data_IF_443103337247
#
_entry.id   IF_443103337247
#
_cell.length_a   1.000
_cell.length_b   1.000
_cell.length_c   1.000
_cell.angle_alpha   90.00
_cell.angle_beta   90.00
_cell.angle_gamma   90.00
#
_symmetry.space_group_name_H-M   'P 1'
#
loop_
_entity.id
_entity.type
_entity.pdbx_description
1 polymer ?
#
# COMPACT_ATOMS: atom_id res chain seq x y z
N UNK A 1 17.42 -4.57 -0.31
CA UNK A 1 17.06 -4.00 -1.50
C UNK A 1 15.80 -4.56 -2.10
N UNK A 2 15.20 -3.18 -2.72
CA UNK A 2 13.88 -2.51 -3.24
C UNK A 2 13.58 -2.89 -4.77
N UNK A 3 12.58 -3.01 -4.73
CA UNK A 3 11.86 -3.11 -6.74
C UNK A 3 12.92 -2.20 -7.71
N UNK A 4 12.91 -0.50 -6.91
CA UNK A 4 13.50 0.63 -7.62
C UNK A 4 15.21 0.29 -7.51
N UNK A 5 15.21 -0.68 -6.85
CA UNK A 5 17.22 -0.55 -6.95
C UNK A 5 18.13 -1.11 -7.86
N UNK A 6 19.11 -0.69 -8.70
CA UNK A 6 19.94 -1.23 -9.70
C UNK A 6 19.81 -2.80 -9.33
N UNK A 7 20.51 -3.14 -7.83
CA UNK A 7 20.60 -4.48 -7.59
C UNK A 7 19.38 -5.15 -7.86
N UNK A 8 18.05 -5.01 -7.21
CA UNK A 8 16.99 -5.67 -7.87
C UNK A 8 16.86 -5.94 -9.52
N UNK A 9 16.91 -4.86 -9.90
CA UNK A 9 16.75 -4.51 -12.09
C UNK A 9 17.25 -5.25 -12.74
N UNK A 10 18.46 -5.39 -12.19
CA UNK A 10 19.74 -5.65 -12.72
C UNK A 10 20.28 -7.23 -12.58
N UNK A 11 20.20 -7.28 -10.96
CA UNK A 11 20.92 -8.42 -10.33
C UNK A 11 20.07 -9.18 -9.99
N UNK A 12 19.11 -8.97 -9.16
CA UNK A 12 18.23 -10.00 -8.72
C UNK A 12 17.20 -10.96 -9.96
N UNK A 13 16.36 -9.65 -10.30
CA UNK A 13 15.04 -9.96 -10.82
C UNK A 13 15.18 -11.11 -12.10
N UNK A 14 16.57 -10.48 -13.36
CA UNK A 14 16.67 -11.51 -13.93
C UNK A 14 17.20 -12.88 -13.90
N UNK A 15 17.81 -12.73 -12.92
CA UNK A 15 18.97 -14.02 -12.34
C UNK A 15 17.56 -15.20 -12.01
N UNK A 16 16.83 -14.29 -10.83
CA UNK A 16 15.46 -15.16 -10.11
C UNK A 16 14.68 -15.66 -11.35
N UNK A 17 14.16 -14.74 -12.63
CA UNK A 17 13.10 -15.54 -13.79
C UNK A 17 13.86 -16.09 -14.55
N UNK A 18 15.20 -16.25 -14.76
CA UNK A 18 15.37 -16.97 -15.38
C UNK A 18 15.56 -18.18 -14.90
N UNK A 19 16.04 -18.55 -13.47
CA UNK A 19 15.94 -19.92 -12.78
C UNK A 19 15.01 -20.39 -12.75
N UNK A 20 13.75 -19.10 -12.63
CA UNK A 20 12.58 -20.09 -12.55
C UNK A 20 12.13 -20.27 -13.66
N UNK A 21 11.98 -19.83 -14.68
CA UNK A 21 11.51 -20.49 -16.35
C UNK A 21 12.21 -21.29 -16.60
N UNK A 22 13.66 -21.65 -16.22
CA UNK A 22 14.31 -22.98 -16.35
C UNK A 22 13.89 -24.25 -15.86
N UNK A 23 13.40 -24.09 -14.72
CA UNK A 23 12.59 -25.07 -13.91
C UNK A 23 11.06 -25.29 -14.28
N UNK A 24 10.88 -26.87 -14.20
CA UNK A 24 9.55 -27.22 -14.81
C UNK A 24 8.46 -26.61 -13.61
N UNK A 25 7.49 -26.46 -14.04
CA UNK A 25 6.38 -26.02 -13.32
C UNK A 25 6.11 -26.89 -11.82
N UNK A 26 6.33 -27.91 -12.08
CA UNK A 26 6.56 -28.70 -10.46
C UNK A 26 7.09 -28.41 -9.49
N UNK A 27 8.47 -28.22 -9.92
CA UNK A 27 9.93 -26.97 -9.26
C UNK A 27 9.63 -25.71 -9.06
N UNK A 28 8.66 -24.89 -9.48
CA UNK A 28 8.81 -23.10 -9.46
C UNK A 28 8.11 -22.85 -8.24
N UNK A 29 7.20 -23.36 -7.36
CA UNK A 29 7.34 -22.93 -6.24
C UNK A 29 8.24 -23.59 -5.23
N UNK A 30 9.21 -24.28 -5.34
CA UNK A 30 10.18 -24.04 -4.46
C UNK A 30 11.27 -22.80 -4.77
N UNK A 31 11.73 -22.85 -6.03
CA UNK A 31 12.46 -21.17 -6.95
C UNK A 31 11.96 -20.63 -6.31
N UNK A 32 10.79 -19.64 -6.02
CA UNK A 32 9.54 -18.72 -5.92
C UNK A 32 9.84 -18.85 -4.27
N UNK A 33 9.96 -20.07 -3.06
CA UNK A 33 9.95 -19.31 -2.33
C UNK A 33 11.41 -19.33 -1.77
N UNK A 34 12.45 -20.37 -2.43
CA UNK A 34 13.85 -20.12 -2.12
C UNK A 34 14.01 -18.37 -2.96
N UNK A 35 14.03 -17.59 -3.80
CA UNK A 35 13.92 -16.78 -4.78
C UNK A 35 13.17 -15.32 -3.43
N UNK A 36 12.34 -15.99 -2.71
CA UNK A 36 11.71 -14.78 -1.75
C UNK A 36 11.98 -14.97 -0.81
N UNK A 37 12.86 -15.52 -0.23
CA UNK A 37 13.71 -15.68 1.50
C UNK A 37 14.62 -14.93 0.83
N UNK A 38 15.30 -15.29 0.07
CA UNK A 38 16.77 -14.45 -0.65
C UNK A 38 16.52 -13.19 -0.55
N UNK A 39 15.40 -13.01 -1.30
CA UNK A 39 14.89 -11.35 -1.70
C UNK A 39 14.70 -10.87 -0.13
N UNK A 40 14.09 -11.45 0.57
CA UNK A 40 13.61 -10.46 2.00
C UNK A 40 14.80 -10.62 2.78
N UNK A 41 15.65 -11.67 2.77
CA UNK A 41 16.81 -10.97 3.25
C UNK A 41 18.11 -9.83 2.82
N UNK A 42 17.81 -9.81 1.74
CA UNK A 42 18.80 -9.02 0.89
C UNK A 42 17.98 -7.52 1.50
N UNK A 43 16.27 -7.48 1.58
CA UNK A 43 15.97 -6.25 1.65
C UNK A 43 15.69 -6.21 3.15
N UNK A 44 16.27 -6.86 4.10
CA UNK A 44 16.70 -6.57 5.56
C UNK A 44 17.99 -6.41 5.89
N UNK A 45 19.38 -5.76 4.95
CA UNK A 45 19.85 -6.00 4.82
C UNK A 45 20.77 -6.79 5.28
N UNK A 46 20.75 -7.79 4.35
CA UNK A 46 21.64 -9.25 5.31
C UNK A 46 21.27 -9.95 6.44
N UNK A 47 19.99 -9.14 7.34
CA UNK A 47 19.83 -9.63 8.64
C UNK A 47 18.53 -10.88 8.00
N UNK A 48 18.95 -12.19 8.06
CA UNK A 48 18.33 -13.40 8.01
C UNK A 48 16.96 -13.94 9.25
N UNK A 49 17.41 -12.97 10.12
CA UNK A 49 16.11 -13.03 11.42
C UNK A 49 14.73 -13.11 11.22
N UNK A 50 14.39 -11.59 10.22
CA UNK A 50 13.15 -11.90 9.82
C UNK A 50 12.57 -12.60 9.05
N UNK A 51 13.26 -13.18 7.99
CA UNK A 51 13.27 -14.41 7.06
C UNK A 51 12.64 -15.63 7.92
N UNK A 52 13.68 -16.56 8.82
CA UNK A 52 13.49 -17.45 9.76
C UNK A 52 12.33 -17.48 10.60
N UNK A 53 11.54 -16.12 11.06
CA UNK A 53 10.31 -15.64 11.59
C UNK A 53 8.92 -15.75 10.69
N UNK A 54 9.10 -15.92 9.37
CA UNK A 54 8.41 -15.35 8.03
C UNK A 54 7.98 -17.07 7.71
N UNK A 55 9.50 -18.56 8.10
CA UNK A 55 9.11 -19.11 7.58
C UNK A 55 8.59 -19.82 8.90
N UNK A 56 9.00 -19.57 10.09
CA UNK A 56 7.85 -20.43 11.46
C UNK A 56 6.71 -19.87 11.33
N UNK A 57 6.15 -18.79 10.95
CA UNK A 57 4.98 -18.10 10.87
C UNK A 57 4.22 -18.84 10.03
N UNK A 58 4.88 -19.20 8.51
CA UNK A 58 4.31 -20.30 7.73
C UNK A 58 4.36 -21.28 7.74
N UNK A 59 4.96 -21.91 8.36
CA UNK A 59 4.74 -23.30 8.67
C UNK A 59 3.91 -23.05 9.87
N UNK A 60 3.88 -22.47 11.13
CA UNK A 60 2.74 -22.79 11.80
C UNK A 60 1.11 -22.46 11.79
N UNK A 61 1.05 -21.91 10.53
CA UNK A 61 -0.09 -21.17 9.78
C UNK A 61 -0.93 -22.44 8.95
N UNK A 62 -0.02 -22.98 8.24
CA UNK A 62 -0.22 -24.64 7.61
C UNK A 62 -0.54 -25.28 8.70
N UNK A 63 0.57 -26.09 9.67
CA UNK A 63 -0.42 -26.68 10.53
C UNK A 63 -1.88 -26.59 11.00
N UNK A 64 -1.80 -24.80 11.19
CA UNK A 64 -3.03 -24.68 12.02
C UNK A 64 -4.09 -24.59 11.34
N UNK A 65 -3.76 -24.71 10.09
CA UNK A 65 -5.32 -24.39 8.89
C UNK A 65 -5.46 -26.01 8.62
N UNK A 66 -4.44 -27.28 8.54
CA UNK A 66 -4.74 -28.03 8.72
C UNK A 66 -5.91 -29.11 9.87
N UNK A 67 -5.44 -28.37 10.85
CA UNK A 67 -6.26 -28.27 12.29
C UNK A 67 -7.50 -28.18 12.55
N UNK A 68 -8.35 -26.51 11.84
CA UNK A 68 -9.14 -25.54 12.25
C UNK A 68 -10.14 -26.18 11.16
N UNK A 69 -9.80 -27.21 10.07
CA UNK A 69 -10.72 -27.80 9.25
C UNK A 69 -11.73 -28.27 9.63
N UNK A 70 -11.54 -28.95 11.11
CA UNK A 70 -12.41 -29.90 11.67
C UNK A 70 -13.32 -29.36 12.86
N UNK A 71 -14.59 -29.62 13.12
CA UNK A 71 -15.57 -28.87 13.72
C UNK A 71 -15.07 -28.61 15.26
N UNK A 72 -15.62 -27.82 15.90
CA UNK A 72 -15.51 -27.77 17.30
C UNK A 72 -13.96 -26.77 17.99
N UNK A 73 -13.03 -26.34 16.64
CA UNK A 73 -11.74 -25.70 17.02
C UNK A 73 -11.95 -24.45 17.12
N UNK A 74 -12.67 -23.59 17.24
CA UNK A 74 -12.81 -22.19 17.39
C UNK A 74 -12.08 -21.60 18.25
N UNK A 75 -11.89 -21.82 19.65
CA UNK A 75 -11.14 -21.31 20.27
C UNK A 75 -9.18 -21.93 20.07
N UNK A 76 -9.51 -22.86 18.97
CA UNK A 76 -7.87 -22.73 18.76
C UNK A 76 -7.55 -21.54 17.60
N UNK A 77 -8.72 -20.78 16.49
CA UNK A 77 -8.61 -20.38 15.85
C UNK A 77 -8.02 -18.56 16.85
N UNK A 78 -9.11 -18.62 17.71
CA UNK A 78 -8.60 -17.34 18.46
C UNK A 78 -7.35 -17.52 19.11
N UNK A 79 -7.00 -18.40 19.41
CA UNK A 79 -5.11 -18.73 19.98
C UNK A 79 -4.65 -18.15 19.16
N UNK A 80 -4.24 -18.89 18.26
CA UNK A 80 -3.61 -18.06 16.73
C UNK A 80 -3.60 -16.99 16.49
N UNK A 81 -5.17 -16.24 16.37
CA UNK A 81 -5.33 -14.86 15.99
C UNK A 81 -4.47 -13.98 17.07
N UNK A 82 -4.85 -14.50 18.51
CA UNK A 82 -4.40 -13.58 19.40
C UNK A 82 -2.69 -13.47 19.61
N UNK A 83 -2.15 -14.80 19.38
CA UNK A 83 -0.73 -15.18 18.90
C UNK A 83 0.09 -13.81 17.91
N UNK A 84 -0.37 -13.75 16.81
CA UNK A 84 -0.30 -12.96 15.81
C UNK A 84 -0.89 -11.81 15.90
N UNK A 85 -1.73 -11.40 16.79
CA UNK A 85 -2.17 -9.94 17.28
C UNK A 85 -0.93 -9.39 18.29
N UNK A 86 -0.53 -10.48 18.97
CA UNK A 86 0.70 -10.41 20.45
C UNK A 86 1.76 -9.61 19.43
N UNK A 87 1.98 -10.63 18.19
CA UNK A 87 3.58 -10.80 17.97
C UNK A 87 3.77 -9.55 17.13
N UNK A 88 2.59 -9.21 16.70
CA UNK A 88 2.57 -7.81 15.84
C UNK A 88 2.74 -6.65 16.54
N UNK A 89 1.84 -6.62 17.55
CA UNK A 89 1.98 -5.35 18.77
C UNK A 89 3.31 -6.00 19.27
N UNK A 90 3.79 -6.64 20.00
CA UNK A 90 5.49 -7.17 20.43
C UNK A 90 6.02 -5.77 19.42
N UNK A 91 6.58 -6.26 18.17
CA UNK A 91 7.41 -5.61 17.06
C UNK A 91 6.76 -4.13 16.84
N UNK A 92 5.80 -3.57 17.09
CA UNK A 92 5.22 -2.29 16.72
C UNK A 92 5.73 -1.37 18.30
N UNK A 93 5.23 -1.94 19.16
CA UNK A 93 5.50 -1.43 20.60
C UNK A 93 6.86 -1.38 20.99
N UNK A 94 7.71 -2.31 20.65
CA UNK A 94 9.06 -2.71 21.24
C UNK A 94 9.73 -1.85 19.98
N UNK A 95 10.76 -1.08 21.07
CA UNK A 95 11.51 -0.08 20.80
C UNK A 95 11.22 1.24 19.36
N UNK A 96 9.78 1.09 19.74
CA UNK A 96 9.31 2.13 18.43
C UNK A 96 9.19 1.21 17.34
N UNK A 97 8.61 0.70 17.36
CA UNK A 97 8.81 -0.23 15.68
C UNK A 97 10.22 -0.08 14.98
N UNK A 98 11.07 -0.24 15.69
CA UNK A 98 12.34 -0.32 14.86
C UNK A 98 12.99 -1.22 14.44
N UNK A 99 12.27 -2.67 15.54
CA UNK A 99 12.96 -3.86 14.86
C UNK A 99 12.08 -4.45 13.84
N UNK A 100 10.46 -3.72 13.59
CA UNK A 100 9.73 -4.63 12.83
C UNK A 100 9.74 -5.31 11.62
N UNK A 101 9.68 -6.06 11.46
CA UNK A 101 10.41 -6.81 10.12
C UNK A 101 9.45 -6.31 9.46
N UNK A 102 10.07 -6.02 7.68
CA UNK A 102 9.13 -5.14 6.54
C UNK A 102 8.15 -6.34 6.38
N UNK A 103 6.56 -5.59 6.00
CA UNK A 103 5.98 -6.38 5.54
C UNK A 103 4.95 -7.09 6.90
N UNK A 104 5.51 -7.48 7.64
CA UNK A 104 5.16 -8.07 8.73
C UNK A 104 3.52 -8.02 8.80
N UNK A 105 2.99 -6.78 9.03
CA UNK A 105 1.50 -6.51 9.09
C UNK A 105 0.99 -7.36 8.27
N UNK A 106 1.36 -7.42 6.79
CA UNK A 106 0.75 -8.05 5.16
C UNK A 106 0.84 -9.73 5.53
N UNK A 107 1.97 -10.00 5.82
CA UNK A 107 2.05 -11.56 5.55
C UNK A 107 1.29 -12.17 6.92
N UNK A 108 1.08 -11.20 7.80
CA UNK A 108 -0.02 -12.08 8.81
C UNK A 108 -1.34 -11.76 8.95
N UNK A 109 -1.86 -10.40 8.24
CA UNK A 109 -3.47 -10.25 8.03
C UNK A 109 -3.31 -11.21 6.56
N UNK A 110 -2.63 -11.71 6.02
CA UNK A 110 -2.79 -12.87 4.92
C UNK A 110 -2.99 -14.31 4.99
N UNK A 111 -2.18 -14.82 6.16
CA UNK A 111 -2.12 -15.86 7.31
C UNK A 111 -3.50 -15.99 7.96
N UNK A 112 -3.80 -14.39 8.48
CA UNK A 112 -4.96 -14.86 9.28
C UNK A 112 -6.68 -14.51 8.79
N UNK A 113 -6.44 -14.10 7.16
CA UNK A 113 -7.36 -14.59 6.20
C UNK A 113 -7.40 -15.92 6.31
N UNK A 114 -6.16 -16.56 5.79
CA UNK A 114 -6.40 -18.29 5.40
C UNK A 114 -6.91 -18.78 6.41
N UNK A 115 -7.08 -18.55 7.67
CA UNK A 115 -6.89 -19.50 8.77
C UNK A 115 -8.51 -18.82 8.94
N UNK A 116 -8.64 -17.72 8.93
CA UNK A 116 -10.72 -17.70 9.39
C UNK A 116 -11.07 -18.34 8.17
N UNK A 117 -11.04 -18.24 7.09
CA UNK A 117 -11.61 -18.87 5.89
C UNK A 117 -11.48 -20.19 5.67
N UNK A 118 -10.46 -20.77 6.30
CA UNK A 118 -10.29 -22.61 6.31
C UNK A 118 -11.40 -22.78 8.11
N UNK A 119 -11.55 -22.03 8.64
CA UNK A 119 -12.34 -22.19 9.31
C UNK A 119 -13.47 -22.08 9.14
N UNK A 120 -14.03 -21.24 8.55
CA UNK A 120 -15.11 -20.81 8.42
C UNK A 120 -15.73 -21.80 6.84
N UNK A 121 -14.84 -23.06 6.34
CA UNK A 121 -15.11 -24.11 5.29
C UNK A 121 -14.95 -23.50 3.98
N UNK A 122 -14.66 -22.02 3.82
CA UNK A 122 -14.75 -21.35 2.25
C UNK A 122 -14.01 -21.92 1.23
N UNK A 123 -13.23 -22.62 1.58
CA UNK A 123 -12.29 -23.52 1.27
C UNK A 123 -11.74 -24.95 1.94
N UNK A 124 -10.93 -25.66 1.03
CA UNK A 124 -9.79 -26.88 1.90
C UNK A 124 -8.91 -26.53 1.83
N UNK A 125 -7.98 -26.51 3.25
CA UNK A 125 -6.76 -26.09 3.47
C UNK A 125 -6.06 -26.73 2.58
N UNK A 126 -4.87 -25.98 2.08
CA UNK A 126 -3.64 -26.71 0.89
C UNK A 126 -3.12 -27.58 1.49
N UNK A 127 -3.16 -29.18 1.73
CA UNK A 127 -2.21 -29.74 2.11
C UNK A 127 -0.80 -30.22 1.60
N UNK A 128 -0.26 -29.53 0.62
CA UNK A 128 0.92 -29.66 0.26
C UNK A 128 1.41 -28.36 0.83
N UNK A 129 2.36 -28.23 1.91
CA UNK A 129 3.47 -27.19 2.36
C UNK A 129 4.58 -26.29 1.58
N UNK A 130 4.61 -26.75 0.52
CA UNK A 130 5.29 -26.18 -0.81
C UNK A 130 5.12 -25.33 -1.24
N UNK A 131 3.33 -25.38 -1.73
CA UNK A 131 2.23 -24.75 -2.35
C UNK A 131 1.79 -23.61 -1.49
N UNK A 132 1.53 -24.28 -0.37
CA UNK A 132 1.49 -23.08 0.75
C UNK A 132 2.67 -21.86 1.24
N UNK A 133 3.71 -22.78 1.57
CA UNK A 133 5.18 -21.45 1.36
C UNK A 133 4.86 -20.69 0.96
N UNK A 134 4.73 -21.55 -0.83
CA UNK A 134 4.88 -20.04 -2.13
C UNK A 134 3.95 -19.34 -2.15
N UNK A 135 2.93 -19.71 -1.93
CA UNK A 135 1.51 -18.77 -1.38
C UNK A 135 1.79 -17.60 -0.55
N UNK A 136 2.50 -17.95 0.16
CA UNK A 136 2.50 -17.14 1.76
C UNK A 136 3.84 -15.80 1.40
N UNK A 137 4.71 -16.86 1.16
CA UNK A 137 6.20 -16.09 0.84
C UNK A 137 6.50 -15.34 -0.02
N UNK A 138 5.52 -15.78 -1.10
CA UNK A 138 6.16 -14.62 -2.58
C UNK A 138 6.37 -13.30 -2.33
N UNK A 139 7.75 -12.91 -3.30
CA UNK A 139 7.92 -11.54 -2.66
C UNK A 139 7.65 -10.18 -3.32
N UNK A 140 7.04 -10.64 -4.48
CA UNK A 140 6.10 -9.26 -4.80
C UNK A 140 4.99 -9.08 -3.97
N UNK A 141 4.61 -9.40 -3.37
CA UNK A 141 3.54 -9.31 -2.38
C UNK A 141 3.75 -9.23 -1.16
N UNK A 142 5.21 -9.33 -0.33
CA UNK A 142 5.57 -9.98 0.88
C UNK A 142 5.72 -8.60 1.75
N UNK A 143 6.53 -7.39 1.42
CA UNK A 143 6.90 -6.04 1.86
C UNK A 143 5.54 -5.17 1.76
N UNK A 144 4.60 -4.86 0.70
CA UNK A 144 3.67 -3.83 0.98
C UNK A 144 2.78 -3.98 -0.44
N UNK A 145 2.70 -5.70 -1.06
CA UNK A 145 1.83 -5.64 -2.08
C UNK A 145 0.62 -6.18 -1.84
N UNK A 146 -0.95 -6.31 -2.85
CA UNK A 146 -1.57 -6.31 -2.69
C UNK A 146 -2.32 -7.71 -1.83
N UNK A 147 -3.40 -7.50 -0.44
CA UNK A 147 -3.58 -8.98 0.03
C UNK A 147 -4.86 -9.21 -0.77
N UNK A 148 -4.49 -10.74 -0.88
CA UNK A 148 -5.20 -11.55 -2.07
C UNK A 148 -5.85 -12.71 -0.89
N UNK A 149 -7.44 -12.60 -1.81
CA UNK A 149 -8.36 -13.86 -1.29
C UNK A 149 -7.49 -14.80 -1.16
N UNK A 150 -7.82 -15.87 -0.38
CA UNK A 150 -6.78 -17.09 0.35
C UNK A 150 -7.32 -17.99 -1.01
N UNK A 151 -8.45 -18.00 -1.23
CA UNK A 151 -9.17 -19.21 -2.19
C UNK A 151 -8.67 -18.72 -3.57
N UNK A 152 -8.72 -17.52 -3.94
CA UNK A 152 -7.91 -17.24 -4.77
C UNK A 152 -6.63 -17.67 -5.50
N UNK A 153 -5.92 -17.29 -4.57
CA UNK A 153 -4.15 -17.71 -4.68
C UNK A 153 -4.20 -19.08 -4.58
N UNK A 154 -4.89 -19.55 -3.69
CA UNK A 154 -4.82 -21.08 -3.37
C UNK A 154 -5.19 -21.87 -4.92
N UNK A 155 -6.05 -20.97 -5.89
CA UNK A 155 -6.47 -21.48 -6.90
C UNK A 155 -5.56 -21.41 -8.30
N UNK A 156 -4.63 -20.07 -7.75
CA UNK A 156 -3.63 -19.78 -8.93
C UNK A 156 -2.42 -20.60 -8.72
N UNK A 157 -2.32 -21.23 -7.43
CA UNK A 157 -1.02 -22.06 -7.19
C UNK A 157 -0.72 -23.80 -8.06
N UNK A 158 -2.21 -23.53 -8.24
CA UNK A 158 -2.05 -24.93 -8.62
C UNK A 158 -1.98 -25.03 -10.46
N UNK A 159 -2.12 -23.99 -11.23
CA UNK A 159 -1.93 -23.74 -12.37
C UNK A 159 -1.04 -22.93 -12.82
N UNK A 160 -0.07 -22.81 -12.34
CA UNK A 160 1.09 -21.62 -12.89
C UNK A 160 1.80 -21.73 -13.69
N UNK A 161 1.33 -21.57 -15.22
CA UNK A 161 1.60 -21.54 -16.22
C UNK A 161 1.75 -20.14 -16.88
N UNK A 162 2.54 -19.09 -16.88
CA UNK A 162 2.93 -17.82 -17.42
C UNK A 162 2.87 -17.90 -18.94
N UNK A 163 2.02 -17.31 -19.80
CA UNK A 163 1.63 -16.86 -20.94
C UNK A 163 2.91 -15.77 -21.20
N UNK A 164 3.47 -15.55 -22.68
CA UNK A 164 4.12 -14.45 -23.34
C UNK A 164 3.45 -13.04 -22.66
N UNK A 165 2.17 -13.32 -23.32
CA UNK A 165 1.46 -12.15 -22.67
C UNK A 165 1.14 -11.66 -21.85
N UNK A 166 1.38 -12.45 -20.83
CA UNK A 166 0.98 -12.59 -19.17
C UNK A 166 2.70 -12.06 -18.62
N UNK A 167 3.99 -12.24 -19.28
CA UNK A 167 5.72 -11.24 -19.15
C UNK A 167 4.87 -10.67 -19.38
N UNK A 168 4.72 -10.26 -20.77
CA UNK A 168 4.79 -8.76 -21.26
C UNK A 168 4.45 -7.74 -20.79
N UNK A 169 2.55 -7.68 -20.00
CA UNK A 169 1.85 -7.23 -19.53
C UNK A 169 2.66 -6.92 -18.31
N UNK A 170 3.31 -8.13 -17.52
CA UNK A 170 4.00 -7.63 -15.99
C UNK A 170 4.66 -6.67 -16.51
N UNK A 171 5.65 -7.20 -17.41
CA UNK A 171 6.66 -6.18 -17.42
C UNK A 171 6.22 -4.53 -17.89
N UNK A 172 5.39 -4.36 -18.44
CA UNK A 172 4.70 -2.71 -18.41
C UNK A 172 4.04 -2.30 -17.43
N UNK A 173 3.56 -3.08 -16.74
CA UNK A 173 2.81 -2.52 -15.52
C UNK A 173 4.66 -2.56 -14.21
N UNK A 174 5.11 -3.22 -14.60
CA UNK A 174 6.61 -3.10 -13.65
C UNK A 174 7.05 -1.49 -13.99
N UNK A 175 7.11 -1.29 -15.46
CA UNK A 175 7.89 -0.19 -15.78
C UNK A 175 7.11 1.07 -15.67
N UNK A 176 5.77 0.90 -15.70
CA UNK A 176 4.89 1.79 -15.41
C UNK A 176 4.83 2.62 -13.78
N UNK A 177 5.10 1.59 -13.25
CA UNK A 177 4.80 1.39 -11.73
C UNK A 177 6.59 2.25 -11.01
N UNK A 178 7.49 1.83 -11.97
CA UNK A 178 8.61 2.44 -11.67
C UNK A 178 9.00 3.73 -12.29
N UNK A 179 7.92 3.94 -12.85
CA UNK A 179 8.28 5.33 -13.67
C UNK A 179 7.23 6.68 -12.35
N UNK A 180 5.86 5.94 -11.70
CA UNK A 180 4.98 6.52 -10.80
C UNK A 180 5.94 6.73 -9.72
N UNK A 181 6.99 6.36 -9.34
CA UNK A 181 7.86 5.78 -7.95
C UNK A 181 8.41 6.75 -8.21
N UNK A 182 9.23 6.61 -9.19
CA UNK A 182 10.63 7.36 -9.52
C UNK A 182 10.91 8.79 -9.87
N UNK A 183 9.94 9.11 -10.87
CA UNK A 183 9.49 10.07 -11.83
C UNK A 183 8.50 11.31 -10.96
N UNK A 184 7.55 10.87 -10.57
CA UNK A 184 6.41 11.53 -9.80
C UNK A 184 6.94 11.11 -8.51
N UNK A 185 6.62 10.30 -7.77
CA UNK A 185 6.48 10.39 -5.95
C UNK A 185 8.21 10.89 -5.49
N UNK A 186 9.11 10.20 -5.89
CA UNK A 186 10.44 11.11 -5.30
C UNK A 186 10.49 12.27 -5.50
N UNK A 187 10.64 12.87 -6.89
CA UNK A 187 10.49 14.17 -7.38
C UNK A 187 9.33 15.02 -6.32
N UNK A 188 7.97 14.72 -6.01
CA UNK A 188 7.25 15.49 -4.97
C UNK A 188 7.86 15.61 -3.96
N UNK A 189 8.36 14.66 -2.92
CA UNK A 189 9.14 14.27 -2.01
C UNK A 189 9.78 15.50 -1.55
N UNK A 190 10.72 16.06 -2.73
CA UNK A 190 11.46 17.33 -2.46
C UNK A 190 10.82 18.06 -2.52
N UNK A 191 9.61 18.78 -2.66
CA UNK A 191 8.52 19.83 -2.03
C UNK A 191 8.49 19.91 -1.02
N UNK A 192 7.84 18.15 -0.21
CA UNK A 192 6.79 18.49 0.91
C UNK A 192 8.52 18.36 2.02
N UNK A 193 9.92 18.49 1.33
CA UNK A 193 10.94 18.14 2.54
C UNK A 193 10.88 19.54 2.74
N UNK A 194 11.09 20.47 1.61
CA UNK A 194 11.25 21.91 1.82
C UNK A 194 10.60 22.65 3.21
N UNK A 195 9.41 22.78 3.84
CA UNK A 195 8.75 22.71 4.99
C UNK A 195 9.48 22.04 6.23
N UNK A 196 10.35 21.07 5.93
CA UNK A 196 10.73 20.03 7.40
C UNK A 196 12.26 21.23 7.41
N UNK A 197 12.89 21.39 6.12
CA UNK A 197 14.50 21.79 6.67
C UNK A 197 14.53 23.40 7.10
N UNK A 198 13.00 24.05 6.34
CA UNK A 198 13.22 26.05 6.73
C UNK A 198 12.56 25.69 7.95
N UNK A 199 11.60 25.09 8.36
CA UNK A 199 10.72 25.10 9.64
C UNK A 199 9.22 25.41 9.51
N UNK A 200 8.23 24.95 9.17
CA UNK A 200 6.82 25.60 9.05
C UNK A 200 6.02 26.76 10.05
N UNK A 201 7.04 27.50 10.55
CA UNK A 201 6.66 29.08 10.96
C UNK A 201 7.03 29.90 10.37
N UNK A 202 8.39 29.29 9.36
CA UNK A 202 8.81 30.26 8.41
C UNK A 202 8.41 30.41 6.78
N UNK A 203 7.75 29.31 6.10
CA UNK A 203 7.07 29.49 5.16
C UNK A 203 5.95 30.29 5.14
N UNK A 204 5.48 30.66 3.90
CA UNK A 204 4.20 31.63 3.44
C UNK A 204 2.97 30.23 3.13
N UNK A 205 1.71 30.97 3.58
CA UNK A 205 0.35 30.40 3.36
C UNK A 205 0.48 29.51 2.26
N UNK A 206 0.78 29.75 1.43
CA UNK A 206 0.68 29.47 0.06
C UNK A 206 1.85 28.25 -0.07
N UNK A 207 2.85 28.13 0.13
CA UNK A 207 3.66 27.22 -0.05
C UNK A 207 3.59 25.96 1.13
N UNK A 208 2.62 26.21 2.15
CA UNK A 208 2.29 25.44 3.09
C UNK A 208 1.28 24.41 2.36
N UNK A 209 0.44 25.12 1.23
CA UNK A 209 -0.54 23.87 1.16
C UNK A 209 -0.01 23.74 -0.47
N UNK A 210 0.83 24.04 -1.21
CA UNK A 210 1.79 23.54 -2.37
C UNK A 210 2.52 22.26 -1.62
N UNK A 211 3.05 22.79 -0.68
CA UNK A 211 3.45 21.17 0.07
C UNK A 211 2.78 20.36 0.63
N UNK A 212 1.96 20.48 1.07
CA UNK A 212 0.65 19.49 1.25
C UNK A 212 -0.18 18.70 0.24
N UNK A 213 -0.12 19.80 -0.94
CA UNK A 213 -0.37 18.83 -2.38
C UNK A 213 1.21 18.01 -2.98
N UNK A 214 1.68 18.47 -2.56
CA UNK A 214 2.82 17.38 -2.92
C UNK A 214 3.20 16.09 -2.25
N UNK A 215 2.67 16.25 -0.80
CA UNK A 215 2.93 15.29 -0.39
C UNK A 215 2.18 14.34 -0.08
N UNK A 216 0.60 14.82 -0.46
CA UNK A 216 -0.61 13.60 -0.52
C UNK A 216 -0.58 13.17 -2.19
N UNK A 217 0.38 14.13 -3.29
CA UNK A 217 0.32 13.65 -4.33
C UNK A 217 1.76 12.24 -4.28
N UNK A 218 2.39 12.51 -3.55
CA UNK A 218 4.10 11.83 -3.06
C UNK A 218 3.25 10.69 -2.38
N UNK A 219 2.32 10.39 -1.36
CA UNK A 219 1.90 9.30 -0.90
C UNK A 219 1.48 7.87 -1.73
N UNK A 220 0.61 9.14 -2.77
CA UNK A 220 -0.54 8.39 -3.63
C UNK A 220 0.40 7.42 -4.45
N UNK A 221 1.44 8.11 -5.36
CA UNK A 221 2.35 7.49 -6.53
C UNK A 221 3.52 7.03 -5.92
N UNK A 222 3.79 6.67 -4.66
CA UNK A 222 4.60 6.02 -4.18
C UNK A 222 4.56 4.99 -4.16
N UNK A 223 3.02 4.69 -3.18
CA UNK A 223 2.54 3.58 -3.11
C UNK A 223 1.33 2.82 -4.27
N UNK A 224 0.98 3.51 -4.60
CA UNK A 224 0.16 3.10 -6.47
C UNK A 224 1.56 2.03 -7.46
N UNK A 225 2.44 3.29 -7.35
CA UNK A 225 3.80 2.92 -8.24
C UNK A 225 4.01 1.50 -7.48
N UNK A 226 4.23 1.48 -6.19
CA UNK A 226 5.05 0.28 -5.80
C UNK A 226 4.07 -1.00 -6.03
N UNK A 227 2.34 -0.46 -5.86
CA UNK A 227 1.31 -1.87 -6.36
C UNK A 227 1.53 -1.80 -7.30
N UNK A 228 1.69 -1.26 -8.20
CA UNK A 228 2.30 -1.73 -10.07
C UNK A 228 3.14 -2.48 -10.26
N UNK A 229 3.97 -2.22 -9.33
CA UNK A 229 5.63 -3.08 -10.07
C UNK A 229 5.33 -4.57 -9.10
N UNK A 230 4.46 -4.34 -7.80
CA UNK A 230 4.01 -5.75 -7.29
C UNK A 230 3.30 -6.61 -8.42
N UNK A 231 2.30 -5.94 -8.21
CA UNK A 231 1.58 -6.19 -10.16
C UNK A 231 2.04 -7.07 -11.21
N UNK A 232 2.72 -6.67 -11.68
CA UNK A 232 3.59 -6.85 -12.74
C UNK A 232 4.58 -7.74 -12.48
N UNK A 233 5.39 -7.81 -11.45
CA UNK A 233 6.17 -9.06 -11.05
C UNK A 233 5.40 -10.13 -10.43
N UNK A 234 4.48 -10.14 -9.96
CA UNK A 234 3.12 -11.54 -9.76
C UNK A 234 2.38 -11.61 -11.03
N UNK A 235 2.48 -10.89 -12.31
CA UNK A 235 1.79 -11.44 -13.60
C UNK A 235 3.03 -11.94 -14.42
N UNK A 236 4.44 -11.40 -14.11
CA UNK A 236 5.50 -12.48 -15.02
C UNK A 236 5.42 -13.89 -13.82
N UNK A 237 5.10 -13.99 -12.76
CA UNK A 237 5.50 -15.38 -12.35
C UNK A 237 4.06 -16.08 -12.75
N UNK A 238 2.79 -15.45 -13.27
CA UNK A 238 1.71 -16.51 -13.99
C UNK A 238 0.41 -16.41 -12.37
N UNK A 239 1.00 -15.14 -11.40
CA UNK A 239 0.18 -15.00 -10.46
C UNK A 239 -0.79 -13.38 -11.21
N UNK A 240 -2.46 -13.32 -10.64
CA UNK A 240 -3.54 -12.44 -11.25
C UNK A 240 -3.34 -11.93 -9.20
N UNK A 241 -2.67 -10.55 -9.31
CA UNK A 241 -2.32 -9.95 -7.67
C UNK A 241 -3.40 -8.58 -8.28
N UNK A 242 -4.40 -8.39 -7.10
CA UNK A 242 -6.09 -7.52 -7.40
C UNK A 242 -5.41 -6.35 -6.83
N UNK A 243 -5.65 -5.02 -7.57
CA UNK A 243 -5.22 -3.53 -7.77
C UNK A 243 -5.80 -3.27 -6.35
N UNK A 244 -4.91 -2.54 -5.79
CA UNK A 244 -4.91 -1.61 -4.67
C UNK A 244 -5.54 -0.24 -5.00
N UNK A 245 -5.41 0.29 -6.08
CA UNK A 245 -6.10 1.93 -6.34
C UNK A 245 -6.83 1.63 -7.36
N UNK A 246 -8.02 2.70 -7.60
CA UNK A 246 -8.79 2.81 -8.51
C UNK A 246 -9.40 4.34 -8.44
N UNK A 247 -8.40 5.01 -9.21
CA UNK A 247 -8.94 6.47 -9.31
C UNK A 247 -9.26 6.98 -7.90
N UNK A 248 -8.71 7.14 -6.67
CA UNK A 248 -8.98 7.70 -5.65
C UNK A 248 -9.72 8.86 -5.58
N UNK A 249 -8.73 10.14 -5.81
CA UNK A 249 -8.66 11.10 -5.88
C UNK A 249 -9.72 11.97 -6.72
N UNK A 250 -10.72 11.15 -7.75
CA UNK A 250 -11.92 11.20 -8.34
C UNK A 250 -13.02 10.63 -7.48
N UNK A 251 -13.12 10.36 -6.42
CA UNK A 251 -14.38 10.11 -5.29
C UNK A 251 -14.79 11.59 -5.04
N UNK A 252 -16.40 11.52 -4.72
CA UNK A 252 -17.10 12.24 -4.20
C UNK A 252 -17.06 12.17 -2.83
N UNK A 253 -16.97 11.29 -2.13
CA UNK A 253 -16.62 11.22 -0.57
C UNK A 253 -15.54 10.70 0.45
N UNK A 254 -15.23 10.59 1.31
CA UNK A 254 -14.34 9.57 2.28
C UNK A 254 -14.49 8.38 2.18
N UNK A 255 -15.69 8.32 2.04
CA UNK A 255 -16.19 6.56 2.08
C UNK A 255 -16.26 6.13 0.47
N UNK A 256 -16.60 6.88 -0.44
CA UNK A 256 -15.55 6.71 -1.63
C UNK A 256 -13.91 6.67 -2.01
N UNK A 257 -13.57 7.68 -1.53
CA UNK A 257 -11.97 7.61 -1.71
C UNK A 257 -11.47 6.78 -1.13
N UNK A 258 -11.91 5.93 0.44
CA UNK A 258 -11.16 4.79 0.98
C UNK A 258 -12.29 3.36 0.34
N UNK A 259 -12.61 3.26 -0.22
CA UNK A 259 -13.04 2.13 -1.40
C UNK A 259 -12.44 1.96 -2.73
N UNK A 260 -12.02 3.10 -2.67
CA UNK A 260 -10.53 3.30 -3.98
C UNK A 260 -9.50 3.35 -3.45
N UNK A 261 -8.88 3.76 -2.54
CA UNK A 261 -7.48 3.60 -1.98
C UNK A 261 -7.44 2.78 -1.00
N UNK A 262 -6.50 2.21 -1.55
CA UNK A 262 -5.51 0.50 -0.86
C UNK A 262 -6.60 -0.62 -0.31
N UNK A 263 -7.39 -0.60 -1.51
CA UNK A 263 -8.85 -1.50 -1.75
C UNK A 263 -8.69 -2.78 -1.31
N UNK A 264 -7.90 -3.33 -1.01
CA UNK A 264 -7.72 -4.85 -0.13
C UNK A 264 -7.40 -4.79 1.19
N UNK A 265 -6.54 -4.10 1.31
CA UNK A 265 -6.62 -3.47 2.91
C UNK A 265 -8.25 -2.95 3.55
N UNK A 266 -9.05 -2.35 2.77
CA UNK A 266 -10.09 -2.18 2.79
C UNK A 266 -11.12 -3.62 3.06
N UNK A 267 -11.03 -4.02 1.89
CA UNK A 267 -11.79 -5.57 1.78
C UNK A 267 -11.29 -6.42 2.97
N UNK A 268 -9.97 -6.38 3.20
CA UNK A 268 -9.57 -7.65 4.91
C UNK A 268 -10.02 -7.24 5.89
N UNK A 269 -10.24 -5.25 6.19
CA UNK A 269 -11.50 -4.70 7.35
C UNK A 269 -12.92 -5.49 7.53
N UNK A 270 -13.10 -4.85 6.12
CA UNK A 270 -14.47 -5.57 5.63
C UNK A 270 -14.81 -6.92 6.17
N UNK A 271 -14.39 -7.72 5.55
CA UNK A 271 -14.57 -9.23 5.31
C UNK A 271 -14.46 -9.57 7.00
N UNK A 272 -13.17 -9.34 7.85
CA UNK A 272 -13.08 -10.03 8.69
C UNK A 272 -12.74 -9.49 10.00
N UNK A 273 -13.81 -8.29 9.83
CA UNK A 273 -13.34 -7.02 10.92
C UNK A 273 -15.01 -6.96 11.41
N UNK A 274 -15.23 -5.96 9.75
CA UNK A 274 -16.97 -5.29 9.68
C UNK A 274 -18.14 -5.88 9.68
N UNK A 275 -17.97 -7.55 8.92
CA UNK A 275 -19.28 -8.17 9.03
C UNK A 275 -19.45 -8.95 10.16
N UNK A 276 -18.05 -9.93 10.58
CA UNK A 276 -17.68 -10.06 12.16
C UNK A 276 -19.04 -9.63 12.87
N UNK A 277 -18.89 -8.35 13.15
CA UNK A 277 -19.36 -7.85 14.09
C UNK A 277 -20.90 -7.24 13.62
N UNK A 278 -21.52 -7.56 12.90
CA UNK A 278 -22.62 -7.69 12.16
C UNK A 278 -22.94 -6.19 11.12
N UNK A 279 -21.76 -5.66 10.71
CA UNK A 279 -21.62 -5.12 9.20
C UNK A 279 -22.76 -3.62 9.51
N UNK A 280 -24.24 -3.30 8.36
CA UNK A 280 -24.64 -2.08 8.62
C UNK A 280 -26.43 -2.86 8.88
N UNK A 281 -26.22 -3.90 9.07
CA UNK A 281 -27.62 -5.14 8.98
C UNK A 281 -28.70 -4.57 10.30
N UNK A 282 -27.45 -4.75 11.73
CA UNK A 282 -28.00 -4.08 13.21
C UNK A 282 -28.68 -2.94 13.30
N UNK A 283 -29.08 -2.06 12.61
CA UNK A 283 -29.46 0.02 12.76
C UNK A 283 -28.39 0.23 12.61
N UNK A 284 -28.36 1.65 12.74
CA UNK A 284 -27.10 2.73 12.84
C UNK A 284 -26.22 3.06 13.81
N UNK A 285 -26.85 2.25 15.28
CA UNK A 285 -25.78 2.73 16.08
C UNK A 285 -24.97 1.79 15.99
N UNK A 286 -25.19 0.43 15.80
CA UNK A 286 -24.04 -1.07 15.79
C UNK A 286 -23.49 -0.50 14.24
N UNK A 287 -24.19 0.02 13.23
CA UNK A 287 -23.12 0.30 12.41
C UNK A 287 -21.82 1.58 12.23
N UNK A 288 -22.13 2.85 13.59
CA UNK A 288 -21.21 3.96 13.82
C UNK A 288 -20.36 2.91 14.95
N UNK A 289 -20.73 1.98 15.57
CA UNK A 289 -19.37 1.11 16.81
C UNK A 289 -18.54 0.10 15.91
N UNK A 290 -19.46 -0.15 15.07
CA UNK A 290 -18.50 -1.22 13.91
C UNK A 290 -17.34 -0.06 13.17
N UNK A 291 -18.08 0.61 12.73
CA UNK A 291 -16.97 1.82 11.72
C UNK A 291 -15.85 2.33 12.65
N UNK A 292 -15.90 2.34 14.01
CA UNK A 292 -15.32 2.95 15.06
C UNK A 292 -14.20 2.02 15.12
N UNK A 293 -14.25 0.53 15.43
CA UNK A 293 -14.13 0.09 15.62
C UNK A 293 -12.47 -0.66 14.92
N UNK A 294 -13.34 -0.29 13.64
CA UNK A 294 -12.67 -0.87 12.07
C UNK A 294 -11.30 0.52 12.23
N UNK A 295 -11.68 1.59 12.41
CA UNK A 295 -10.91 2.64 11.78
C UNK A 295 -10.18 3.28 13.33
N UNK A 296 -10.46 2.35 14.40
CA UNK A 296 -9.03 2.19 15.46
C UNK A 296 -8.31 1.81 15.66
N UNK A 297 -8.65 0.13 14.98
CA UNK A 297 -7.66 -0.65 14.37
C UNK A 297 -6.87 -0.03 12.97
N UNK A 298 -7.22 0.21 12.41
CA UNK A 298 -6.78 0.94 11.06
C UNK A 298 -5.45 2.09 11.60
N UNK A 299 -5.92 2.81 12.87
CA UNK A 299 -5.00 3.97 13.10
C UNK A 299 -3.67 2.78 13.88
N UNK A 300 -4.47 1.93 15.10
CA UNK A 300 -2.99 0.80 15.36
C UNK A 300 -2.60 0.35 14.64
N UNK A 301 -3.06 0.14 13.25
CA UNK A 301 -2.14 -0.98 12.63
C UNK A 301 -0.79 0.01 11.34
N UNK A 302 -1.32 1.41 11.49
CA UNK A 302 -0.46 2.36 11.09
C UNK A 302 0.66 2.55 12.03
N UNK A 303 0.33 2.47 13.15
CA UNK A 303 1.19 3.05 14.43
C UNK A 303 1.03 3.00 15.67
N UNK A 304 1.60 2.94 16.88
CA UNK A 304 1.45 3.61 18.14
C UNK A 304 1.25 5.06 18.75
N UNK A 305 1.75 5.76 17.69
CA UNK A 305 1.68 6.63 17.74
C UNK A 305 0.21 7.92 17.83
N UNK A 306 -0.22 8.67 18.84
CA UNK A 306 -1.29 9.26 19.21
C UNK A 306 -1.91 9.83 17.65
N UNK A 307 -0.79 10.54 16.98
CA UNK A 307 -1.37 11.04 15.65
C UNK A 307 -1.99 10.23 14.37
N UNK A 308 -1.42 8.91 14.71
CA UNK A 308 -2.43 7.90 13.91
C UNK A 308 -3.65 7.78 14.09
N UNK A 309 -3.89 7.81 15.70
CA UNK A 309 -5.10 7.73 16.07
C UNK A 309 -6.03 9.10 15.88
N UNK A 310 -5.34 10.24 16.00
CA UNK A 310 -6.18 11.47 15.02
C UNK A 310 -6.39 11.21 14.11
N UNK A 311 -5.78 10.95 13.23
CA UNK A 311 -6.23 10.60 11.75
C UNK A 311 -7.20 9.59 11.59
N UNK A 312 -7.18 8.77 12.38
CA UNK A 312 -8.11 7.49 12.10
C UNK A 312 -9.56 7.84 12.47
N UNK A 313 -9.51 8.56 13.66
CA UNK A 313 -10.64 9.20 14.11
C UNK A 313 -11.37 10.28 13.62
N UNK A 314 -10.42 11.08 13.06
CA UNK A 314 -10.97 12.38 12.34
C UNK A 314 -11.78 11.69 10.87
N UNK A 315 -11.43 10.87 10.41
CA UNK A 315 -11.54 9.79 9.13
C UNK A 315 -12.67 9.37 9.50
N UNK A 316 -12.82 8.73 10.47
CA UNK A 316 -14.24 8.01 11.29
C UNK A 316 -15.49 8.86 11.35
N UNK A 317 -15.23 9.71 11.89
CA UNK A 317 -16.16 11.11 12.28
C UNK A 317 -16.67 11.64 10.80
N UNK A 318 -16.03 11.55 9.53
CA UNK A 318 -16.13 12.41 8.58
C UNK A 318 -17.22 11.21 7.91
N UNK A 319 -16.74 9.76 8.01
CA UNK A 319 -17.09 8.89 7.06
C UNK A 319 -18.56 8.37 8.10
N UNK A 320 -18.93 8.40 9.41
CA UNK A 320 -20.30 8.38 10.08
C UNK A 320 -21.08 9.64 9.49
N UNK A 321 -20.65 10.81 9.49
CA UNK A 321 -21.41 12.00 9.40
C UNK A 321 -22.28 11.80 7.72
N UNK A 322 -20.91 11.30 6.86
CA UNK A 322 -21.54 10.73 5.12
C UNK A 322 -22.60 9.52 5.53
N UNK A 323 -22.52 8.57 6.07
CA UNK A 323 -23.33 7.71 6.43
C UNK A 323 -24.45 8.21 7.42
N UNK A 324 -24.83 9.17 8.16
CA UNK A 324 -26.00 9.63 8.86
C UNK A 324 -26.65 10.82 8.28
N UNK A 325 -25.89 11.37 7.47
CA UNK A 325 -26.18 12.94 6.67
C UNK A 325 -25.73 13.21 5.42
N UNK A 326 -25.19 13.44 5.46
CA UNK A 326 -24.26 14.17 4.32
C UNK A 326 -24.08 13.42 2.94
N UNK A 327 -24.29 11.96 3.15
CA UNK A 327 -23.80 11.01 1.78
C UNK A 327 -25.45 11.09 0.64
N UNK A 328 -26.28 11.54 1.10
CA UNK A 328 -27.47 11.97 -0.41
C UNK A 328 -27.20 13.16 -0.85
N UNK A 329 -26.69 14.03 -0.14
CA UNK A 329 -26.29 15.23 -1.08
C UNK A 329 -24.99 15.45 -1.66
N UNK A 330 -23.88 14.77 -0.66
CA UNK A 330 -22.16 14.33 -1.57
C UNK A 330 -22.51 14.07 -3.03
N UNK A 331 -23.53 12.64 -3.27
CA UNK A 331 -23.58 11.94 -4.52
C UNK A 331 -24.76 12.98 -5.26
N UNK A 332 -25.61 13.69 -4.88
CA UNK A 332 -25.98 14.57 -5.64
C UNK A 332 -25.23 16.09 -6.80
N UNK A 333 -24.19 16.24 -5.59
CA UNK A 333 -23.34 17.25 -5.96
C UNK A 333 -22.00 16.81 -6.51
N UNK A 334 -22.15 16.50 -7.59
CA UNK A 334 -20.94 16.08 -8.47
C UNK A 334 -19.18 16.31 -7.99
N UNK A 335 -19.82 18.32 -8.21
CA UNK A 335 -18.40 18.91 -7.97
C UNK A 335 -18.15 18.96 -6.60
N UNK A 336 -18.71 19.39 -5.90
CA UNK A 336 -19.21 19.64 -4.56
C UNK A 336 -18.76 18.53 -3.45
N UNK A 337 -18.91 17.78 -3.89
CA UNK A 337 -18.34 16.33 -3.49
C UNK A 337 -16.89 15.85 -3.56
N UNK A 338 -16.30 16.50 -4.94
CA UNK A 338 -15.33 15.98 -5.16
C UNK A 338 -14.00 17.13 -4.40
N UNK A 339 -15.10 18.34 -4.23
CA UNK A 339 -14.08 19.56 -3.87
C UNK A 339 -14.06 19.31 -2.21
N UNK A 340 -15.08 18.79 -1.45
CA UNK A 340 -14.88 18.47 -0.33
C UNK A 340 -14.05 17.42 -0.14
N UNK A 341 -14.12 15.95 -0.89
CA UNK A 341 -13.34 14.87 -0.44
C UNK A 341 -11.80 15.52 -0.82
N UNK A 342 -11.51 15.82 -2.06
CA UNK A 342 -10.10 16.82 -2.33
C UNK A 342 -9.35 17.47 -0.53
N UNK A 343 -10.65 18.25 -0.36
CA UNK A 343 -10.55 19.47 0.62
C UNK A 343 -10.07 18.89 2.16
N UNK A 344 -11.04 17.62 2.69
CA UNK A 344 -10.92 16.98 3.50
C UNK A 344 -9.73 15.94 3.95
N UNK A 345 -9.38 15.14 2.43
CA UNK A 345 -8.62 14.01 2.22
C UNK A 345 -6.99 15.12 2.49
N UNK A 346 -6.76 16.04 1.77
CA UNK A 346 -5.75 17.17 2.13
C UNK A 346 -5.46 17.12 3.52
N UNK A 347 -6.35 17.32 4.72
CA UNK A 347 -5.98 17.89 5.55
C UNK A 347 -6.23 16.84 6.58
N UNK A 348 -6.68 15.43 6.20
CA UNK A 348 -5.90 14.33 7.00
C UNK A 348 -5.18 13.52 6.88
N UNK A 349 -3.97 13.93 5.78
CA UNK A 349 -2.84 13.71 5.42
C UNK A 349 -1.68 14.35 6.78
N UNK A 350 -1.89 15.21 7.56
CA UNK A 350 -1.12 16.55 8.33
C UNK A 350 -0.79 15.31 9.43
N UNK A 351 -1.40 15.02 10.11
CA UNK A 351 -1.39 14.03 11.24
C UNK A 351 -0.39 12.71 10.67
N UNK A 352 -0.45 12.61 9.18
CA UNK A 352 0.35 11.48 9.04
C UNK A 352 1.63 12.03 8.44
N UNK A 353 1.76 13.11 7.61
CA UNK A 353 3.25 13.65 7.63
C UNK A 353 4.13 14.37 8.81
N UNK A 354 3.20 14.99 9.89
CA UNK A 354 4.01 15.84 10.87
C UNK A 354 3.80 15.32 12.40
N UNK A 355 4.35 13.64 12.91
CA UNK A 355 4.43 13.15 13.79
C UNK A 355 4.19 13.87 15.07
N UNK A 356 4.81 15.09 15.17
CA UNK A 356 5.04 15.94 16.64
C UNK A 356 4.10 16.67 16.70
N UNK A 357 3.05 16.79 18.05
CA UNK A 357 1.90 17.92 18.19
C UNK A 357 2.19 19.24 18.10
N UNK A 358 3.45 19.72 18.53
CA UNK A 358 3.70 21.09 18.22
C UNK A 358 4.16 21.30 16.89
N UNK A 359 5.04 20.76 16.43
CA UNK A 359 4.98 21.28 14.82
C UNK A 359 3.62 20.58 14.10
N UNK A 360 2.75 19.83 14.26
CA UNK A 360 1.33 19.53 13.64
C UNK A 360 0.75 21.09 13.56
N UNK A 361 0.85 21.52 14.82
CA UNK A 361 -0.08 22.81 15.17
C UNK A 361 0.41 23.96 14.65
N UNK A 362 1.48 23.80 14.53
CA UNK A 362 2.64 24.90 13.70
C UNK A 362 2.01 24.99 12.47
N UNK A 363 1.78 23.76 11.91
CA UNK A 363 1.92 23.30 10.40
C UNK A 363 0.34 23.82 9.77
N UNK A 364 -0.45 23.67 11.01
CA UNK A 364 -2.28 23.69 10.50
C UNK A 364 -2.30 25.46 10.96
N UNK A 365 -1.80 26.13 11.97
CA UNK A 365 -1.67 27.32 11.77
C UNK A 365 -1.08 28.33 10.53
N UNK A 366 0.09 27.55 10.16
CA UNK A 366 0.45 27.98 8.85
C UNK A 366 -0.59 28.31 7.41
N UNK A 367 -1.20 26.96 7.44
CA UNK A 367 -2.00 26.76 6.55
C UNK A 367 -3.37 28.00 6.78
N UNK A 368 -3.92 28.14 7.51
CA UNK A 368 -4.89 28.77 7.78
C UNK A 368 -4.08 30.66 8.37
N UNK A 369 -3.08 30.79 8.11
CA UNK A 369 -2.76 32.21 8.15
C UNK A 369 -2.32 32.70 9.59
N UNK A 370 -2.79 31.71 10.65
CA UNK A 370 -2.35 32.35 12.11
C UNK A 370 -0.76 32.06 13.00
N UNK A 371 -0.23 32.13 11.93
CA UNK A 371 1.03 32.24 12.14
C UNK A 371 1.88 33.44 11.85
N UNK A 372 1.45 34.67 11.93
CA UNK A 372 2.51 35.82 11.62
C UNK A 372 3.14 35.72 10.29
N UNK A 373 3.81 36.58 10.10
CA UNK A 373 4.69 37.15 8.68
C UNK A 373 5.76 35.61 8.23
N UNK A 374 5.71 35.02 6.82
CA UNK A 374 6.88 34.29 6.95
C UNK A 374 8.02 35.15 6.50
N UNK A 375 9.36 34.35 6.59
CA UNK A 375 10.53 34.65 6.16
C UNK A 375 10.68 35.26 4.88
N UNK A 376 10.06 34.09 3.94
CA UNK A 376 9.66 34.93 2.20
C UNK A 376 8.51 35.03 1.80
N UNK A 377 7.76 35.91 2.11
CA UNK A 377 6.33 36.14 1.44
C UNK A 377 6.16 35.29 0.33
N UNK A 378 7.06 35.35 -1.06
CA UNK A 378 7.40 35.00 -2.34
C UNK A 378 7.84 33.64 -2.46
N UNK A 379 8.02 32.37 -1.31
CA UNK A 379 8.49 31.10 -1.36
C UNK A 379 7.61 30.65 -2.43
N UNK A 380 6.39 30.66 -2.45
CA UNK A 380 5.41 29.75 -3.13
C UNK A 380 5.79 29.78 -4.20
N UNK A 381 5.93 31.34 -5.05
CA UNK A 381 6.43 31.20 -6.46
C UNK A 381 7.87 30.34 -7.14
N UNK A 382 8.66 30.35 -6.02
CA UNK A 382 10.05 29.51 -6.47
C UNK A 382 9.82 28.37 -6.51
N UNK A 383 9.00 27.49 -5.50
CA UNK A 383 8.63 26.37 -5.30
C UNK A 383 7.50 25.86 -6.46
N UNK A 384 7.09 26.92 -6.75
CA UNK A 384 5.65 26.60 -7.77
C UNK A 384 6.37 26.84 -9.44
N UNK A 385 7.66 27.28 -9.45
CA UNK A 385 8.20 27.13 -10.65
C UNK A 385 9.12 26.04 -11.21
N UNK A 386 9.67 25.92 -9.96
CA UNK A 386 10.69 24.72 -9.61
C UNK A 386 9.38 23.15 -10.17
N UNK A 387 8.57 23.12 -9.50
CA UNK A 387 7.92 21.84 -9.50
C UNK A 387 6.36 22.29 -10.02
N UNK A 388 6.09 22.90 -11.05
CA UNK A 388 4.93 23.18 -11.85
C UNK A 388 4.80 21.98 -12.99
N UNK A 389 5.74 21.46 -13.40
CA UNK A 389 5.51 21.00 -14.14
C UNK A 389 5.00 19.17 -13.45
N UNK A 390 6.34 18.83 -12.58
CA UNK A 390 5.71 17.76 -11.84
C UNK A 390 4.34 17.86 -11.04
N UNK A 391 3.68 18.34 -10.35
CA UNK A 391 2.61 18.99 -10.14
C UNK A 391 1.44 18.79 -11.03
N UNK A 392 1.32 19.12 -12.51
CA UNK A 392 0.85 19.31 -13.47
C UNK A 392 0.50 17.51 -13.84
N UNK A 393 1.72 17.42 -14.04
CA UNK A 393 1.68 15.72 -14.30
C UNK A 393 0.88 15.06 -13.30
N UNK A 394 1.61 15.32 -12.04
CA UNK A 394 0.55 14.65 -10.57
C UNK A 394 -0.41 14.23 -10.86
N UNK A 395 -1.39 15.77 -11.33
CA UNK A 395 -2.33 16.12 -11.43
C UNK A 395 -3.00 14.96 -12.17
N UNK A 396 -3.10 15.07 -13.73
CA UNK A 396 -3.27 14.57 -14.84
C UNK A 396 -3.25 12.85 -14.74
N UNK A 397 -1.88 12.48 -13.90
CA UNK A 397 -1.81 11.19 -13.20
C UNK A 397 -2.75 10.35 -12.41
N UNK A 398 -3.01 11.42 -11.39
CA UNK A 398 -3.97 11.11 -10.74
C UNK A 398 -5.53 10.89 -11.06
N UNK A 399 -5.74 11.60 -12.44
CA UNK A 399 -7.02 11.34 -13.28
C UNK A 399 -7.45 9.78 -13.93
N UNK A 400 -8.44 9.45 -13.83
CA UNK A 400 -8.53 8.11 -14.85
C UNK A 400 -8.12 7.87 -16.48
N UNK A 401 -8.05 9.48 -16.66
CA UNK A 401 -7.33 9.66 -18.16
C UNK A 401 -6.32 9.02 -18.74
N UNK A 402 -4.76 9.24 -18.12
CA UNK A 402 -4.16 8.33 -18.26
C UNK A 402 -4.18 6.74 -18.26
N UNK A 403 -4.55 5.69 -17.66
CA UNK A 403 -5.36 4.20 -17.71
C UNK A 403 -6.11 4.67 -18.69
N UNK A 404 -6.75 5.10 -18.87
CA UNK A 404 -7.89 4.86 -20.35
C UNK A 404 -7.15 4.69 -21.85
N UNK A 405 -6.45 5.59 -21.63
CA UNK A 405 -5.00 5.95 -23.11
C UNK A 405 -4.65 5.05 -22.89
N UNK A 406 -4.08 4.55 -22.33
CA UNK A 406 -2.85 3.08 -22.04
C UNK A 406 -3.68 2.15 -21.95
N UNK A 407 -5.17 1.90 -21.92
CA UNK A 407 -6.02 0.69 -22.08
C UNK A 407 -6.15 0.29 -23.66
N UNK A 408 -5.88 1.45 -24.44
CA UNK A 408 -6.21 1.27 -25.79
C UNK A 408 -4.66 1.69 -26.52
N UNK A 409 -3.90 1.80 -25.99
CA UNK A 409 -2.71 1.76 -26.88
C UNK A 409 -1.20 0.92 -26.27
N UNK A 410 -1.92 0.13 -25.38
CA UNK A 410 -0.77 -0.63 -24.83
C UNK A 410 -0.03 -1.87 -25.60
N UNK A 411 -0.73 -2.60 -26.80
CA UNK A 411 -0.42 -3.13 -27.46
C UNK A 411 0.58 -2.96 -28.46
N UNK A 412 0.66 -1.60 -28.53
CA UNK A 412 0.58 -1.28 -29.82
C UNK A 412 2.41 -1.08 -29.50
N UNK A 413 3.21 -0.96 -30.58
CA UNK A 413 4.67 -1.00 -30.61
C UNK A 413 4.95 -0.31 -30.41
N UNK A 414 4.95 1.53 -30.32
CA UNK A 414 4.52 2.56 -30.16
C UNK A 414 4.32 2.89 -28.77
N UNK A 415 4.00 1.82 -27.38
CA UNK A 415 3.70 2.30 -26.43
C UNK A 415 5.25 1.41 -26.01
N UNK A 416 5.68 0.08 -26.27
CA UNK A 416 6.27 -0.48 -26.31
C UNK A 416 7.78 0.37 -26.41
N UNK A 417 7.68 0.95 -27.27
CA UNK A 417 8.92 2.14 -27.56
C UNK A 417 9.13 3.01 -26.80
N UNK A 418 8.05 3.32 -26.28
CA UNK A 418 7.66 4.45 -25.43
C UNK A 418 8.16 4.29 -23.40
N UNK A 419 7.70 2.80 -23.51
CA UNK A 419 8.06 2.13 -21.89
C UNK A 419 9.45 1.79 -22.17
N UNK A 420 9.98 1.52 -22.92
CA UNK A 420 11.76 1.17 -23.22
C UNK A 420 12.44 2.52 -22.68
N UNK A 421 11.66 3.88 -23.81
CA UNK A 421 12.74 4.85 -23.11
C UNK A 421 12.33 5.30 -21.29
N UNK A 422 11.32 5.19 -21.38
CA UNK A 422 10.81 4.99 -19.81
C UNK A 422 11.64 4.36 -18.68
N UNK A 423 12.23 3.32 -19.09
CA UNK A 423 13.03 2.35 -18.29
C UNK A 423 14.32 3.20 -18.12
N UNK A 424 14.75 3.24 -19.59
CA UNK A 424 16.38 4.26 -19.42
C UNK A 424 15.99 5.62 -18.45
N UNK A 425 15.15 6.06 -18.61
CA UNK A 425 15.15 7.48 -17.82
C UNK A 425 15.19 7.09 -16.28
N UNK A 426 14.11 5.95 -16.34
CA UNK A 426 14.06 5.71 -14.45
C UNK A 426 15.08 5.48 -14.19
N UNK A 427 15.84 4.58 -15.27
CA UNK A 427 17.41 3.97 -14.70
C UNK A 427 18.25 4.83 -14.44
N UNK A 428 18.15 6.11 -15.04
CA UNK A 428 19.05 7.14 -14.58
C UNK A 428 19.02 7.66 -13.63
N UNK A 429 17.30 7.89 -13.26
CA UNK A 429 17.22 8.62 -12.09
C UNK A 429 17.60 7.87 -10.97
N UNK A 430 17.34 6.45 -11.08
CA UNK A 430 17.86 5.24 -10.09
C UNK A 430 19.39 5.73 -9.64
N UNK A 431 20.02 5.37 -10.35
CA UNK A 431 21.65 5.57 -10.34
C UNK A 431 22.09 7.06 -10.08
N UNK A 432 21.76 7.71 -10.32
CA UNK A 432 21.97 9.28 -10.14
C UNK A 432 21.25 9.89 -8.47
N UNK A 433 20.35 9.19 -7.76
CA UNK A 433 19.77 9.56 -6.65
C UNK A 433 20.59 9.22 -5.36
N UNK A 434 20.69 10.17 -4.66
CA UNK A 434 21.67 9.60 -3.72
C UNK A 434 20.54 8.95 -2.50
N UNK A 435 19.52 9.06 -2.19
CA UNK A 435 19.08 7.94 -1.26
C UNK A 435 17.06 8.18 -2.44
N UNK A 436 16.49 6.64 -2.24
CA UNK A 436 15.14 6.68 -2.35
C UNK A 436 14.43 6.17 -1.30
N UNK A 437 13.76 6.94 -0.69
CA UNK A 437 13.40 5.87 0.67
C UNK A 437 11.63 5.73 0.40
N UNK A 438 11.35 4.36 0.12
CA UNK A 438 10.42 4.06 -0.05
C UNK A 438 9.34 4.55 1.26
N UNK A 439 7.92 5.76 1.19
CA UNK A 439 7.72 6.41 2.66
C UNK A 439 6.50 5.60 3.26
N UNK A 440 6.11 4.07 2.69
CA UNK A 440 5.55 3.08 3.48
C UNK A 440 6.07 2.12 4.16
N UNK A 441 7.19 1.44 3.89
CA UNK A 441 8.25 1.10 4.99
C UNK A 441 8.30 1.90 6.49
N UNK A 442 8.08 2.66 6.41
CA UNK A 442 8.22 3.42 7.82
C UNK A 442 6.99 3.32 9.05
N UNK A 443 5.99 2.42 8.13
CA UNK A 443 4.73 2.25 8.81
C UNK A 443 4.75 0.79 9.39
#
# INVERSE_FOLDING_TARGET
>A
MQFNSIQFIFGFLPLFLAVYYIFPPKARNVVLILGSLAFYTFSSSGNYRPAVLLVLCTVLTFLAGLTLSRPGRGWLLAVYLLLMAALLTFFKVYDGGKHLPAGMSFYLFQMAAYLIDAYRLKFLPERNLLAFAGQMTMFPKLLSGPLMNPRQLQLQCKYITPSYDEFHEGLQELIVGLGLKVLLANRLGGLWAQPAIIGYKSISTPAAWLALIGYAMQLYFDFYGYSMMAIGLGRMLGYSLPRNFNDPYAAKSVSEFYRRWHVTLGSWFREYVYFPLGGSRKGKLRTVLNLAVVWLLTGLWHGVGGNYLLWAGFLCLLIINEHLWMGKLLKKTHVIGRLYTAFVILLSWIPFAVGDWNQMLVFCGRLFGFCGRALNPRDFILWGRDYVGILAAGVVFATPLPRKIWEKVRYSTAADIVLFVLFWVVVYYIATAAQDPFLYFQF
#
